data_IF_107155378560
#
_entry.id   IF_107155378560
#
_cell.length_a   1.000
_cell.length_b   1.000
_cell.length_c   1.000
_cell.angle_alpha   90.00
_cell.angle_beta   90.00
_cell.angle_gamma   90.00
#
_symmetry.space_group_name_H-M   'P 1'
#
loop_
_entity.id
_entity.type
_entity.pdbx_description
1 polymer ?
#
# COMPACT_ATOMS: atom_id res chain seq x y z
N UNK A 1 -18.87 -8.14 8.22
CA UNK A 1 -17.97 -7.05 9.20
C UNK A 1 -18.02 -5.58 8.49
N UNK A 2 -18.41 -4.76 9.20
CA UNK A 2 -18.62 -3.18 9.15
C UNK A 2 -17.10 -2.51 8.66
N UNK A 3 -16.95 -2.03 7.53
CA UNK A 3 -15.87 -1.41 7.60
C UNK A 3 -15.78 0.35 7.53
N UNK A 4 -14.89 1.33 8.14
CA UNK A 4 -15.41 2.85 7.96
C UNK A 4 -14.06 3.10 7.17
N UNK A 5 -14.39 4.26 6.64
CA UNK A 5 -13.44 5.42 5.70
C UNK A 5 -12.42 5.47 6.63
N UNK A 6 -12.25 5.27 7.84
CA UNK A 6 -10.71 5.72 8.48
C UNK A 6 -9.96 3.84 9.47
N UNK A 7 -10.61 3.00 8.47
CA UNK A 7 -9.86 2.17 8.95
C UNK A 7 -8.72 1.72 8.70
N UNK A 8 -7.78 1.26 8.87
CA UNK A 8 -6.34 1.41 8.98
C UNK A 8 -6.02 -0.21 8.36
N UNK A 9 -5.82 -0.57 7.24
CA UNK A 9 -5.36 -1.93 6.64
C UNK A 9 -3.62 -2.00 6.80
N UNK A 10 -2.94 -3.08 6.55
CA UNK A 10 -1.46 -3.07 7.00
C UNK A 10 -1.40 -4.32 6.28
N UNK A 11 -0.20 -4.60 5.44
CA UNK A 11 0.26 -6.06 4.85
C UNK A 11 1.26 -6.15 5.92
N UNK A 12 2.09 -6.93 6.72
CA UNK A 12 2.63 -7.51 7.72
C UNK A 12 2.93 -8.70 8.08
N UNK A 13 3.79 -9.48 8.50
CA UNK A 13 4.61 -10.68 9.03
C UNK A 13 3.84 -11.21 10.05
N UNK A 14 3.80 -10.16 11.00
CA UNK A 14 2.70 -10.36 12.03
C UNK A 14 1.92 -8.89 12.58
N UNK A 15 1.18 -9.40 13.35
CA UNK A 15 0.16 -8.80 14.45
C UNK A 15 1.29 -7.58 14.87
N UNK A 16 0.70 -5.52 14.54
CA UNK A 16 1.44 -4.76 14.92
C UNK A 16 2.21 -4.56 16.12
N UNK A 17 1.02 -5.20 17.44
CA UNK A 17 1.32 -5.34 18.60
C UNK A 17 2.52 -6.28 19.35
N UNK A 18 2.92 -7.50 18.45
CA UNK A 18 3.20 -8.70 18.15
C UNK A 18 4.91 -7.89 18.49
N UNK A 19 5.72 -8.32 19.72
CA UNK A 19 7.05 -8.23 20.27
C UNK A 19 7.97 -9.20 19.14
N UNK A 20 7.16 -10.32 18.66
CA UNK A 20 7.66 -11.76 17.60
C UNK A 20 8.59 -11.28 16.19
N UNK A 21 9.52 -10.92 16.49
CA UNK A 21 10.71 -10.90 15.18
C UNK A 21 10.58 -10.27 13.93
N UNK A 22 11.18 -9.07 14.41
CA UNK A 22 11.70 -7.97 12.93
C UNK A 22 12.84 -9.20 12.67
N UNK A 23 12.85 -10.10 12.28
CA UNK A 23 14.11 -10.92 11.61
C UNK A 23 13.68 -11.32 10.45
N UNK A 24 12.29 -11.45 9.77
CA UNK A 24 12.08 -11.73 8.69
C UNK A 24 11.76 -10.38 8.03
N UNK A 25 12.77 -10.13 6.98
CA UNK A 25 12.07 -9.18 6.16
C UNK A 25 11.07 -9.39 5.35
N UNK A 26 10.00 -8.66 5.12
CA UNK A 26 9.28 -8.62 3.49
C UNK A 26 10.10 -8.07 2.69
N UNK A 27 9.66 -8.98 1.47
CA UNK A 27 10.53 -9.13 0.36
C UNK A 27 9.83 -7.88 -0.40
N UNK A 28 10.94 -7.01 -0.84
CA UNK A 28 10.63 -5.86 -1.72
C UNK A 28 10.53 -5.51 -3.19
N UNK A 29 11.54 -6.92 -3.40
CA UNK A 29 11.18 -7.43 -5.08
C UNK A 29 9.61 -8.02 -5.33
N UNK A 30 9.10 -9.00 -4.57
CA UNK A 30 7.84 -9.63 -4.66
C UNK A 30 6.58 -8.30 -4.20
N UNK A 31 7.15 -7.30 -3.73
CA UNK A 31 6.21 -6.20 -3.50
C UNK A 31 5.96 -5.31 -5.31
N UNK A 32 7.25 -4.88 -5.69
CA UNK A 32 7.44 -4.53 -7.08
C UNK A 32 6.92 -5.49 -7.63
N UNK A 33 6.97 -6.74 -8.15
CA UNK A 33 6.35 -7.90 -8.81
C UNK A 33 4.78 -7.83 -8.91
N UNK A 34 4.60 -7.83 -7.55
CA UNK A 34 2.92 -7.86 -7.46
C UNK A 34 2.73 -6.71 -8.00
N UNK A 35 2.26 -5.75 -7.99
CA UNK A 35 2.47 -4.07 -8.25
C UNK A 35 2.59 -4.32 -10.16
N UNK A 36 3.30 -4.71 -10.14
CA UNK A 36 3.78 -4.51 -12.09
C UNK A 36 3.11 -5.26 -12.72
N UNK A 37 2.64 -6.53 -11.81
CA UNK A 37 1.42 -7.43 -12.44
C UNK A 37 0.18 -7.02 -12.90
N UNK A 38 -0.41 -5.98 -11.78
CA UNK A 38 -1.58 -5.18 -12.31
C UNK A 38 -1.76 -4.14 -12.65
N UNK A 39 -1.35 -3.83 -14.11
CA UNK A 39 -0.80 -2.33 -14.26
C UNK A 39 -2.02 -1.41 -14.58
N UNK A 40 -3.29 -2.53 -14.41
CA UNK A 40 -4.81 -1.88 -14.82
C UNK A 40 -5.59 -1.36 -13.36
N UNK A 41 -4.49 -2.19 -12.64
CA UNK A 41 -5.09 -1.89 -11.26
C UNK A 41 -4.26 -1.10 -10.25
N UNK A 42 -3.02 -0.95 -10.45
CA UNK A 42 -2.17 -0.11 -9.82
C UNK A 42 -1.85 0.91 -11.45
N UNK A 43 -1.24 2.04 -10.46
CA UNK A 43 -0.62 3.19 -10.86
C UNK A 43 0.65 2.97 -9.79
N UNK A 44 2.25 3.58 -10.24
CA UNK A 44 3.08 3.76 -9.55
C UNK A 44 2.78 5.13 -9.51
N UNK A 45 3.46 5.99 -7.93
CA UNK A 45 3.54 7.12 -7.91
C UNK A 45 3.95 8.11 -8.78
N UNK A 46 5.71 7.80 -8.87
CA UNK A 46 6.27 8.04 -10.18
C UNK A 46 5.44 8.06 -11.69
N UNK A 47 5.03 7.45 -12.18
CA UNK A 47 4.34 7.64 -12.88
C UNK A 47 2.43 8.30 -13.24
N UNK A 48 2.52 8.73 -12.34
CA UNK A 48 1.46 9.31 -12.21
C UNK A 48 1.74 11.31 -12.17
N UNK A 49 0.60 11.97 -12.49
CA UNK A 49 1.27 13.10 -13.24
C UNK A 49 1.64 14.07 -12.13
N UNK A 50 1.23 13.93 -10.81
CA UNK A 50 1.73 14.98 -9.45
C UNK A 50 3.12 14.18 -9.33
N UNK A 51 3.43 12.59 -9.63
CA UNK A 51 5.08 12.42 -9.92
C UNK A 51 5.82 13.02 -10.39
N UNK A 52 5.49 13.29 -11.68
CA UNK A 52 5.85 13.67 -12.54
C UNK A 52 6.59 15.06 -12.57
N UNK A 53 5.65 15.99 -12.23
CA UNK A 53 5.67 16.98 -11.77
C UNK A 53 6.72 17.06 -10.81
N UNK A 54 6.36 16.25 -9.53
CA UNK A 54 7.36 16.27 -8.42
C UNK A 54 8.40 16.43 -8.65
N UNK A 55 9.19 14.75 -9.66
CA UNK A 55 9.99 14.72 -10.21
C UNK A 55 11.06 15.65 -10.87
N UNK A 56 10.31 16.34 -12.06
CA UNK A 56 10.56 17.58 -12.70
C UNK A 56 11.09 18.83 -12.25
N UNK A 57 10.38 19.37 -10.60
CA UNK A 57 10.93 20.23 -10.06
C UNK A 57 11.77 19.55 -8.60
N UNK A 58 12.13 18.71 -8.63
CA UNK A 58 13.36 18.45 -7.76
C UNK A 58 14.10 19.27 -7.35
N UNK A 59 14.82 20.44 -8.21
CA UNK A 59 15.88 21.36 -7.79
C UNK A 59 15.26 22.18 -6.79
N UNK A 60 13.64 22.52 -7.06
CA UNK A 60 13.21 23.34 -6.34
C UNK A 60 12.76 22.81 -4.72
N UNK A 61 13.04 21.66 -4.77
CA UNK A 61 13.12 21.15 -2.85
C UNK A 61 14.39 21.31 -2.48
N UNK A 62 13.97 21.78 -1.26
CA UNK A 62 15.41 22.09 -0.27
C UNK A 62 16.24 21.03 -0.15
N UNK A 63 17.98 20.64 -0.18
CA UNK A 63 18.29 19.87 -0.33
C UNK A 63 18.44 18.71 1.42
N UNK A 64 17.56 19.33 1.77
CA UNK A 64 17.71 18.24 3.10
C UNK A 64 15.95 17.08 3.17
N UNK A 65 15.48 18.00 1.94
CA UNK A 65 14.34 17.13 1.46
C UNK A 65 14.15 16.05 0.25
N UNK A 66 15.20 16.29 -0.75
CA UNK A 66 15.56 16.15 -1.97
C UNK A 66 15.52 14.42 -1.88
N UNK A 67 15.97 13.41 -1.11
CA UNK A 67 15.89 12.25 -0.72
C UNK A 67 15.00 11.81 -0.52
N UNK A 68 14.18 12.14 0.68
CA UNK A 68 12.99 11.67 0.90
C UNK A 68 11.91 11.74 -0.20
N UNK A 69 12.40 12.96 -1.24
CA UNK A 69 10.90 13.25 -2.38
C UNK A 69 11.44 11.95 -3.34
N UNK A 70 13.14 11.75 -3.93
CA UNK A 70 13.39 10.81 -4.74
C UNK A 70 12.89 9.33 -4.33
N UNK A 71 13.41 9.31 -2.46
CA UNK A 71 12.37 7.77 -2.14
C UNK A 71 11.37 7.58 -2.43
N UNK A 72 10.09 8.58 -2.66
CA UNK A 72 8.47 8.37 -2.71
C UNK A 72 8.50 8.00 -4.02
N UNK A 73 9.13 8.18 -4.78
CA UNK A 73 9.16 8.07 -6.31
C UNK A 73 9.68 7.20 -7.07
N UNK A 74 10.37 6.16 -6.52
CA UNK A 74 10.84 4.94 -6.07
C UNK A 74 10.22 3.46 -5.78
N UNK A 75 9.13 3.32 -6.30
CA UNK A 75 8.02 2.11 -6.53
C UNK A 75 7.78 1.90 -5.05
N UNK A 76 7.62 2.87 -4.02
CA UNK A 76 7.60 3.00 -2.93
C UNK A 76 5.99 2.82 -2.18
N UNK A 77 5.80 3.70 -3.26
CA UNK A 77 4.04 4.22 -3.16
C UNK A 77 3.61 3.52 -5.01
N UNK A 78 2.16 2.79 -4.52
CA UNK A 78 1.40 3.17 -5.72
C UNK A 78 -0.29 3.41 -5.29
N UNK A 79 -0.68 3.71 -6.34
CA UNK A 79 -2.75 3.77 -6.13
C UNK A 79 -3.39 3.74 -7.28
N UNK A 80 -4.61 3.33 -6.14
CA UNK A 80 -5.36 2.40 -7.05
C UNK A 80 -6.88 3.45 -7.14
N UNK A 81 -7.94 3.07 -8.13
CA UNK A 81 -9.37 3.89 -7.93
C UNK A 81 -9.62 4.92 -8.34
N UNK A 82 -9.07 5.41 -9.43
CA UNK A 82 -8.72 6.62 -9.63
C UNK A 82 -10.55 7.42 -9.28
N UNK A 83 -10.69 8.45 -9.12
CA UNK A 83 -12.15 9.61 -8.91
C UNK A 83 -11.88 10.24 -10.01
N UNK A 84 -12.30 10.28 -11.08
CA UNK A 84 -12.19 11.25 -12.04
C UNK A 84 -12.95 12.47 -11.44
N UNK A 85 -13.75 12.80 -10.76
CA UNK A 85 -14.88 13.82 -10.72
C UNK A 85 -14.23 14.89 -9.50
N UNK A 86 -13.29 14.11 -8.59
CA UNK A 86 -12.43 14.24 -8.01
C UNK A 86 -11.04 15.05 -8.33
N UNK A 87 -10.47 14.12 -9.46
CA UNK A 87 -9.11 13.76 -9.83
C UNK A 87 -8.29 13.68 -8.74
N UNK A 88 -8.46 12.40 -8.23
CA UNK A 88 -7.62 11.94 -7.08
C UNK A 88 -7.63 10.29 -6.94
N UNK A 89 -6.96 9.41 -6.22
CA UNK A 89 -7.14 7.73 -6.05
C UNK A 89 -7.45 7.60 -5.19
N UNK A 90 -8.75 7.12 -5.04
CA UNK A 90 -9.24 6.66 -3.63
C UNK A 90 -9.12 5.75 -3.01
N UNK A 91 -7.51 4.96 -3.80
CA UNK A 91 -6.75 4.22 -2.34
C UNK A 91 -5.44 4.34 -2.90
N UNK A 92 -4.46 4.34 -1.34
CA UNK A 92 -2.79 4.42 -1.78
C UNK A 92 -2.36 3.42 -0.96
N UNK A 93 -1.55 2.78 -1.12
CA UNK A 93 -0.48 1.39 -0.65
C UNK A 93 0.66 1.66 -0.98
N UNK A 94 1.73 1.91 0.21
CA UNK A 94 2.68 2.15 0.51
C UNK A 94 3.79 0.63 1.36
N UNK A 95 4.64 0.48 1.07
CA UNK A 95 6.14 -0.58 1.30
C UNK A 95 6.61 0.39 2.18
N UNK A 96 6.79 -0.04 3.85
CA UNK A 96 7.24 0.77 4.66
C UNK A 96 8.60 0.06 5.08
N UNK A 97 9.70 0.67 4.80
CA UNK A 97 10.98 -0.48 4.57
C UNK A 97 11.32 -0.58 6.54
N UNK A 98 10.94 0.73 6.97
CA UNK A 98 11.21 0.65 9.01
C UNK A 98 10.39 -0.30 9.51
N UNK A 99 9.25 0.02 9.07
CA UNK A 99 8.25 -0.78 9.49
C UNK A 99 8.20 -2.34 8.95
N UNK A 100 8.68 -2.62 8.06
CA UNK A 100 8.57 -3.93 7.52
C UNK A 100 7.49 -4.41 7.05
N UNK A 101 6.53 -3.22 6.51
CA UNK A 101 5.10 -3.60 6.09
C UNK A 101 4.35 -2.78 5.20
N UNK A 102 3.54 -3.09 4.48
CA UNK A 102 2.50 -2.07 3.41
C UNK A 102 2.06 -1.51 4.03
N UNK A 103 1.35 -0.20 4.43
CA UNK A 103 0.54 0.16 4.86
C UNK A 103 -0.72 0.75 3.67
N UNK A 104 -1.44 0.38 3.94
CA UNK A 104 -3.16 0.74 2.59
C UNK A 104 -3.68 1.69 3.26
N UNK A 105 -4.23 2.63 2.59
CA UNK A 105 -5.21 3.71 2.99
C UNK A 105 -6.27 3.83 2.23
N UNK A 106 -8.00 4.06 2.51
CA UNK A 106 -8.71 4.16 1.49
C UNK A 106 -9.22 5.60 2.34
N UNK A 107 -10.13 6.76 1.21
CA UNK A 107 -10.34 7.84 0.52
C UNK A 107 -12.07 7.68 1.00
N UNK A 108 -12.65 6.50 1.16
CA UNK A 108 -13.91 5.94 1.03
C UNK A 108 -13.92 4.62 1.93
N UNK A 109 -15.32 4.30 2.61
CA UNK A 109 -15.75 3.14 2.73
C UNK A 109 -14.94 1.94 1.84
N UNK A 110 -13.72 1.08 2.57
CA UNK A 110 -13.40 -0.21 1.85
C UNK A 110 -14.26 -0.90 1.11
N UNK A 111 -14.13 -1.97 0.14
CA UNK A 111 -15.04 -2.40 -0.27
C UNK A 111 -14.53 -3.94 -0.07
N UNK A 112 -15.47 -5.31 -0.49
CA UNK A 112 -15.10 -6.34 0.06
C UNK A 112 -13.98 -6.75 -0.62
N UNK A 113 -14.32 -6.57 -2.12
CA UNK A 113 -13.32 -6.40 -3.80
C UNK A 113 -12.06 -5.96 -3.32
N UNK A 114 -11.89 -4.50 -2.91
CA UNK A 114 -10.22 -4.32 -2.82
C UNK A 114 -9.84 -5.29 -1.70
N UNK A 115 -10.18 -5.27 -0.42
CA UNK A 115 -9.12 -6.11 0.00
C UNK A 115 -9.06 -7.11 -0.36
N UNK A 116 -9.84 -7.91 -1.11
CA UNK A 116 -9.58 -9.58 -1.90
C UNK A 116 -7.97 -9.40 -2.63
N UNK A 117 -8.04 -8.00 -3.66
CA UNK A 117 -6.87 -7.68 -3.96
C UNK A 117 -5.35 -7.60 -2.86
N UNK A 118 -5.77 -7.30 -1.85
CA UNK A 118 -4.57 -7.36 -1.03
C UNK A 118 -4.27 -8.24 0.01
N UNK A 119 -5.35 -9.20 -0.06
CA UNK A 119 -5.22 -10.41 0.47
C UNK A 119 -4.51 -11.34 -0.22
N UNK A 120 -4.67 -11.54 -1.80
CA UNK A 120 -3.73 -11.71 -2.53
C UNK A 120 -2.24 -11.58 -2.58
N UNK A 121 -1.94 -9.73 -2.62
CA UNK A 121 -1.07 -9.44 -2.21
C UNK A 121 -0.04 -9.42 -0.88
N UNK A 122 -1.00 -9.68 -0.16
CA UNK A 122 -0.27 -10.19 1.50
C UNK A 122 0.32 -11.84 1.30
N UNK A 123 -0.63 -12.68 0.70
CA UNK A 123 -0.37 -13.77 0.35
C UNK A 123 0.64 -13.92 -0.50
N UNK A 124 1.33 -13.29 -1.30
CA UNK A 124 2.50 -13.29 -2.46
C UNK A 124 3.58 -12.61 -1.57
N UNK A 125 3.46 -12.09 -0.76
CA UNK A 125 4.56 -11.57 0.05
C UNK A 125 5.10 -12.17 1.37
N UNK A 126 4.18 -13.63 1.65
CA UNK A 126 4.43 -14.65 2.66
C UNK A 126 3.85 -13.61 4.08
N UNK A 127 3.08 -13.06 4.14
CA UNK A 127 2.49 -12.07 4.74
C UNK A 127 0.97 -12.18 5.13
N UNK A 128 0.78 -11.50 6.54
CA UNK A 128 -0.97 -11.25 6.75
C UNK A 128 -1.63 -9.97 6.70
N UNK A 129 -2.90 -9.87 6.11
CA UNK A 129 -3.27 -8.67 5.48
C UNK A 129 -4.38 -8.32 7.04
N UNK A 130 -4.05 -7.53 7.69
CA UNK A 130 -4.34 -6.63 8.68
C UNK A 130 -5.39 -6.07 9.15
N UNK A 131 -6.64 -5.70 9.99
CA UNK A 131 -7.19 -4.71 10.21
C UNK A 131 -6.99 -3.67 11.34
N UNK A 132 -6.88 -2.65 11.27
CA UNK A 132 -6.21 -2.28 12.61
C UNK A 132 -4.90 -2.62 13.14
N UNK A 133 -4.10 -3.08 12.45
CA UNK A 133 -3.28 -3.87 13.24
C UNK A 133 -3.15 -4.96 13.61
N UNK A 134 -4.33 -5.26 14.01
CA UNK A 134 -4.38 -6.74 14.89
C UNK A 134 -5.04 -7.55 14.44
N UNK A 135 -6.32 -7.71 13.78
CA UNK A 135 -7.31 -8.74 13.12
C UNK A 135 -6.91 -9.21 11.80
N UNK A 136 -6.47 -9.84 11.55
CA UNK A 136 -6.36 -11.03 10.77
C UNK A 136 -7.50 -11.11 9.77
N UNK A 137 -7.40 -10.54 8.45
CA UNK A 137 -8.45 -10.76 7.16
C UNK A 137 -7.80 -11.88 6.37
N UNK A 138 -8.72 -13.02 6.36
CA UNK A 138 -8.43 -14.15 5.56
C UNK A 138 -9.78 -14.63 4.78
N UNK A 139 -9.58 -15.55 3.82
CA UNK A 139 -10.60 -15.79 2.85
C UNK A 139 -11.84 -15.95 3.50
N UNK A 140 -12.51 -17.01 4.86
CA UNK A 140 -13.43 -16.95 5.42
C UNK A 140 -13.80 -15.22 5.65
N UNK A 141 -13.33 -14.58 6.08
CA UNK A 141 -14.16 -13.36 6.92
C UNK A 141 -14.19 -12.41 5.28
N UNK A 142 -13.68 -12.51 4.44
CA UNK A 142 -14.02 -11.75 2.80
C UNK A 142 -14.76 -12.85 2.72
N UNK A 143 -15.46 -13.60 2.81
CA UNK A 143 -16.46 -14.35 2.25
C UNK A 143 -16.60 -14.87 0.67
N UNK A 144 -15.29 -15.80 0.76
CA UNK A 144 -14.78 -16.62 -0.16
C UNK A 144 -15.72 -17.87 0.23
N UNK A 145 -16.79 -18.21 -0.55
CA UNK A 145 -17.14 -20.02 -0.04
C UNK A 145 -17.17 -20.36 -1.55
#
# INVERSE_FOLDING_TARGET
MKFKKDTHFWIAKNTIDSTSSRDERMNYDKWVDFVDRYPDQFIWNENTQQGIETLASIDKVPEGFKHRVLASLNKVTCFSDFDGRKSLYNISCSFVLEANSVSISFKRTPRIEDLKIFLEMAKQLDALLLMDGKKILDEKLLGEF
#
